data_IF_604264004819
#
_entry.id   IF_604264004819
#
_cell.length_a   1.000
_cell.length_b   1.000
_cell.length_c   1.000
_cell.angle_alpha   90.00
_cell.angle_beta   90.00
_cell.angle_gamma   90.00
#
_symmetry.space_group_name_H-M   'P 1'
#
loop_
_entity.id
_entity.type
_entity.pdbx_description
1 polymer ?
#
# COMPACT_ATOMS: atom_id res chain seq x y z
N UNK A 1 -29.15 -36.12 3.04
CA UNK A 1 -28.25 -34.70 2.21
C UNK A 1 -28.51 -33.77 2.65
N UNK A 2 -27.62 -32.92 3.51
CA UNK A 2 -27.84 -31.52 4.49
C UNK A 2 -28.44 -30.53 3.47
N UNK A 3 -29.26 -29.60 3.64
CA UNK A 3 -29.62 -27.90 3.01
C UNK A 3 -28.30 -27.37 2.40
N UNK A 4 -27.60 -27.31 3.69
CA UNK A 4 -26.42 -26.31 3.24
C UNK A 4 -25.74 -27.45 2.09
N UNK A 5 -24.97 -28.79 1.74
CA UNK A 5 -25.08 -29.22 0.51
C UNK A 5 -25.50 -28.83 -0.59
N UNK A 6 -26.75 -28.74 -0.91
CA UNK A 6 -27.73 -28.17 -2.02
C UNK A 6 -27.38 -27.23 -2.33
N UNK A 7 -27.27 -26.02 -1.11
CA UNK A 7 -26.67 -24.84 -1.50
C UNK A 7 -25.04 -24.74 -1.81
N UNK A 8 -24.27 -25.26 -1.37
CA UNK A 8 -22.70 -25.16 -1.89
C UNK A 8 -22.55 -25.36 -3.56
N UNK A 9 -23.74 -27.12 -3.67
CA UNK A 9 -23.06 -27.54 -5.05
C UNK A 9 -23.91 -26.44 -6.19
N UNK A 10 -25.22 -25.51 -5.23
CA UNK A 10 -25.94 -24.49 -6.50
C UNK A 10 -24.80 -23.65 -6.45
N UNK A 11 -24.14 -22.82 -5.44
CA UNK A 11 -23.03 -22.18 -5.59
C UNK A 11 -21.61 -22.20 -6.60
N UNK A 12 -21.62 -23.36 -6.51
CA UNK A 12 -20.18 -24.35 -7.37
C UNK A 12 -20.91 -24.42 -8.89
N UNK A 13 -22.26 -24.59 -9.05
CA UNK A 13 -22.55 -25.04 -10.39
C UNK A 13 -22.36 -26.63 -10.80
N UNK A 14 -22.29 -27.45 -9.32
CA UNK A 14 -21.97 -28.67 -9.98
C UNK A 14 -23.18 -29.31 -9.51
N UNK A 15 -23.30 -30.37 -10.04
CA UNK A 15 -24.14 -31.93 -10.56
C UNK A 15 -24.37 -32.74 -9.51
N UNK A 16 -25.35 -33.27 -9.21
CA UNK A 16 -25.56 -34.23 -8.12
C UNK A 16 -23.96 -35.48 -8.52
N UNK A 17 -23.62 -36.62 -7.97
CA UNK A 17 -22.78 -37.16 -7.84
C UNK A 17 -21.29 -36.67 -8.88
N UNK A 18 -20.99 -35.16 -8.42
CA UNK A 18 -19.76 -35.05 -8.95
C UNK A 18 -18.50 -35.53 -8.41
N UNK A 19 -17.30 -35.87 -9.01
CA UNK A 19 -16.20 -35.88 -8.22
C UNK A 19 -15.47 -35.15 -7.36
N UNK A 20 -14.34 -35.12 -7.08
CA UNK A 20 -13.34 -34.48 -6.95
C UNK A 20 -12.90 -33.56 -7.73
N UNK A 21 -12.48 -34.42 -8.78
CA UNK A 21 -12.17 -33.28 -9.87
C UNK A 21 -12.86 -32.94 -10.87
N UNK A 22 -13.85 -32.38 -10.65
CA UNK A 22 -15.19 -32.01 -10.85
C UNK A 22 -15.70 -30.81 -9.57
N UNK A 23 -15.58 -31.00 -8.77
CA UNK A 23 -14.97 -30.02 -7.80
C UNK A 23 -14.07 -29.19 -8.42
N UNK A 24 -12.78 -29.69 -7.95
CA UNK A 24 -12.04 -29.25 -8.17
C UNK A 24 -11.60 -28.36 -9.15
N UNK A 25 -12.21 -28.35 -10.09
CA UNK A 25 -12.50 -27.48 -11.90
C UNK A 25 -13.19 -26.59 -12.06
N UNK A 26 -14.42 -26.74 -11.01
CA UNK A 26 -15.56 -25.73 -11.32
C UNK A 26 -15.28 -24.66 -10.20
N UNK A 27 -14.71 -25.19 -8.61
CA UNK A 27 -13.48 -23.96 -8.19
C UNK A 27 -12.58 -23.35 -9.00
N UNK A 28 -11.87 -23.60 -9.69
CA UNK A 28 -10.94 -22.58 -10.46
C UNK A 28 -11.71 -21.40 -11.60
N UNK A 29 -12.50 -22.04 -12.36
CA UNK A 29 -13.34 -21.50 -13.11
C UNK A 29 -13.65 -20.38 -13.03
N UNK A 30 -14.51 -20.51 -11.24
CA UNK A 30 -15.29 -19.62 -10.62
C UNK A 30 -13.96 -18.61 -9.87
N UNK A 31 -13.08 -19.51 -9.54
CA UNK A 31 -11.80 -18.15 -8.99
C UNK A 31 -11.25 -16.78 -9.95
N UNK A 32 -10.78 -17.55 -11.17
CA UNK A 32 -10.77 -17.06 -12.21
C UNK A 32 -11.56 -16.17 -12.87
N UNK A 33 -13.15 -16.35 -12.68
CA UNK A 33 -14.07 -15.44 -12.95
C UNK A 33 -14.19 -14.28 -12.51
N UNK A 34 -14.46 -14.67 -11.17
CA UNK A 34 -14.57 -13.11 -9.83
C UNK A 34 -13.38 -13.14 -9.23
N UNK A 35 -12.06 -13.34 -9.50
CA UNK A 35 -10.99 -12.75 -8.85
C UNK A 35 -11.01 -11.39 -8.73
N UNK A 36 -10.48 -10.30 -7.77
CA UNK A 36 -10.57 -9.26 -7.48
C UNK A 36 -9.66 -8.03 -8.63
N UNK A 37 -8.79 -8.86 -9.11
CA UNK A 37 -8.03 -8.17 -10.03
C UNK A 37 -8.19 -7.27 -11.27
N UNK A 38 -9.31 -8.47 -11.33
CA UNK A 38 -10.18 -7.88 -13.03
C UNK A 38 -11.07 -6.98 -12.44
N UNK A 39 -11.15 -6.46 -11.54
CA UNK A 39 -12.43 -5.44 -11.12
C UNK A 39 -12.24 -4.42 -10.34
N UNK A 40 -10.68 -4.28 -10.38
CA UNK A 40 -9.97 -2.98 -9.54
C UNK A 40 -10.18 -1.62 -9.92
N UNK A 41 -10.72 -1.42 -11.44
CA UNK A 41 -11.02 -0.10 -11.81
C UNK A 41 -12.39 -0.50 -12.15
N UNK A 42 -13.35 -1.04 -11.75
CA UNK A 42 -14.83 -0.66 -11.80
C UNK A 42 -15.59 0.30 -10.39
N UNK A 43 -16.82 -0.04 -10.60
CA UNK A 43 -17.22 0.80 -9.44
C UNK A 43 -17.65 -0.08 -8.36
N UNK A 44 -17.60 0.62 -6.87
CA UNK A 44 -17.22 -0.43 -6.08
C UNK A 44 -18.06 -1.43 -5.47
N UNK A 45 -18.90 -1.03 -5.71
CA UNK A 45 -20.25 -1.90 -6.55
C UNK A 45 -19.93 -4.18 -6.49
N UNK A 46 -19.29 -3.62 -7.59
CA UNK A 46 -18.67 -4.44 -8.91
C UNK A 46 -17.57 -5.40 -7.91
N UNK A 47 -17.44 -4.25 -7.33
CA UNK A 47 -15.30 -4.72 -6.65
C UNK A 47 -15.82 -5.89 -5.34
N UNK A 48 -17.14 -5.36 -4.43
CA UNK A 48 -17.67 -5.93 -3.64
C UNK A 48 -18.51 -7.06 -3.61
N UNK A 49 -19.45 -7.34 -4.99
CA UNK A 49 -19.72 -8.09 -5.71
C UNK A 49 -18.75 -9.65 -5.59
N UNK A 50 -17.89 -9.52 -6.80
CA UNK A 50 -16.99 -10.10 -7.13
C UNK A 50 -16.30 -10.58 -5.95
N UNK A 51 -15.63 -10.03 -4.40
CA UNK A 51 -15.18 -10.24 -3.06
C UNK A 51 -16.03 -11.23 -2.71
N UNK A 52 -17.26 -10.80 -2.31
CA UNK A 52 -18.22 -11.72 -1.62
C UNK A 52 -18.85 -13.01 -2.68
N UNK A 53 -18.31 -12.96 -3.71
CA UNK A 53 -18.74 -14.18 -4.61
C UNK A 53 -17.60 -15.28 -4.32
N UNK A 54 -16.61 -14.45 -4.25
CA UNK A 54 -14.51 -15.25 -3.99
C UNK A 54 -15.49 -16.15 -2.78
N UNK A 55 -15.80 -15.44 -1.50
CA UNK A 55 -16.04 -15.68 -0.21
C UNK A 55 -16.70 -17.07 -0.25
N UNK A 56 -18.05 -16.71 -0.68
CA UNK A 56 -19.14 -18.08 -1.16
C UNK A 56 -18.63 -19.16 -1.90
N UNK A 57 -17.32 -18.88 -2.97
CA UNK A 57 -17.08 -19.98 -3.38
C UNK A 57 -16.13 -20.71 -2.75
N UNK A 58 -15.44 -20.18 -1.90
CA UNK A 58 -14.26 -20.47 -1.46
C UNK A 58 -15.22 -21.80 -0.15
N UNK A 59 -16.24 -21.03 0.81
CA UNK A 59 -16.46 -21.81 2.02
C UNK A 59 -17.72 -22.95 1.55
N UNK A 60 -17.95 -23.10 0.02
CA UNK A 60 -18.64 -23.90 -0.60
C UNK A 60 -17.76 -25.00 -0.81
N UNK A 61 -16.21 -24.69 -1.52
CA UNK A 61 -15.41 -25.68 -1.76
C UNK A 61 -15.15 -26.31 -0.25
N UNK A 62 -14.81 -26.35 1.00
CA UNK A 62 -14.43 -26.11 1.77
C UNK A 62 -15.22 -27.27 2.30
N UNK A 63 -16.37 -26.89 2.28
CA UNK A 63 -17.53 -27.92 3.03
C UNK A 63 -17.79 -28.74 2.06
N UNK A 64 -17.80 -28.56 1.00
CA UNK A 64 -17.80 -29.85 0.07
C UNK A 64 -16.56 -31.38 0.42
N UNK A 65 -15.57 -30.59 0.54
CA UNK A 65 -14.11 -31.12 0.42
C UNK A 65 -14.11 -32.00 1.75
N UNK A 66 -14.35 -30.97 2.75
CA UNK A 66 -14.32 -31.84 4.51
C UNK A 66 -15.67 -32.69 4.92
N UNK A 67 -16.43 -32.77 4.05
CA UNK A 67 -17.66 -33.08 4.49
C UNK A 67 -18.32 -34.45 3.43
N UNK A 68 -17.77 -34.13 2.39
CA UNK A 68 -18.26 -35.07 1.72
C UNK A 68 -17.36 -35.94 0.28
N UNK A 69 -16.42 -35.35 0.37
CA UNK A 69 -14.96 -36.50 -0.16
C UNK A 69 -14.16 -37.50 1.30
N UNK A 70 -14.73 -38.27 1.54
CA UNK A 70 -13.73 -39.74 1.74
C UNK A 70 -12.52 -39.61 1.60
N UNK A 71 -11.11 -39.23 2.75
CA UNK A 71 -9.63 -39.64 3.08
C UNK A 71 -9.55 -41.13 2.10
N UNK A 72 -9.35 -41.09 0.90
CA UNK A 72 -7.96 -42.21 0.46
C UNK A 72 -6.80 -41.41 0.26
N UNK A 73 -5.70 -41.70 1.02
CA UNK A 73 -4.29 -41.52 0.98
C UNK A 73 -4.27 -42.45 -0.56
N UNK A 74 -4.29 -42.18 -1.83
CA UNK A 74 -3.74 -41.96 -2.94
C UNK A 74 -3.44 -40.69 -3.42
N UNK A 75 -1.78 -40.28 -3.19
CA UNK A 75 -1.22 -39.18 -4.21
C UNK A 75 -2.59 -38.10 -4.95
N UNK A 76 -3.40 -37.69 -3.98
CA UNK A 76 -3.87 -36.39 -4.48
C UNK A 76 -2.78 -35.22 -4.33
N UNK A 77 -2.11 -34.98 -5.55
CA UNK A 77 -1.17 -33.93 -6.00
C UNK A 77 -2.21 -32.06 -4.90
N UNK A 78 -2.25 -32.60 -4.06
CA UNK A 78 -2.48 -31.43 -3.09
C UNK A 78 -2.81 -29.69 -3.62
N UNK A 79 -3.87 -29.57 -4.30
CA UNK A 79 -3.80 -28.96 -5.35
C UNK A 79 -3.45 -27.36 -4.64
N UNK A 80 -2.08 -27.32 -5.64
CA UNK A 80 -1.11 -26.13 -5.39
C UNK A 80 -1.64 -24.96 -5.87
N UNK A 81 -2.94 -24.38 -5.52
CA UNK A 81 -2.83 -23.11 -5.80
C UNK A 81 -1.61 -22.38 -5.76
N UNK A 82 -0.95 -21.98 -6.78
CA UNK A 82 -0.19 -21.85 -7.98
C UNK A 82 0.13 -20.62 -6.98
N UNK A 83 0.45 -20.38 -5.61
CA UNK A 83 0.87 -19.26 -5.59
C UNK A 83 2.26 -18.27 -6.08
N UNK A 84 2.60 -19.76 -6.02
CA UNK A 84 4.18 -19.44 -6.77
C UNK A 84 4.03 -18.82 -7.83
N UNK A 85 2.99 -18.63 -9.01
CA UNK A 85 2.97 -18.78 -10.30
C UNK A 85 2.50 -17.08 -10.32
N UNK A 86 1.79 -16.36 -9.56
CA UNK A 86 1.71 -15.05 -8.82
C UNK A 86 2.32 -13.92 -7.92
N UNK A 87 3.60 -14.78 -7.78
CA UNK A 87 4.47 -15.09 -6.75
C UNK A 87 5.67 -14.64 -7.65
N UNK A 88 5.97 -15.25 -9.26
CA UNK A 88 7.42 -15.29 -9.32
C UNK A 88 8.23 -14.06 -9.86
N UNK A 89 7.62 -12.99 -9.62
CA UNK A 89 7.75 -11.56 -9.52
C UNK A 89 7.63 -10.80 -8.09
N UNK A 90 7.29 -11.22 -7.09
CA UNK A 90 7.37 -11.46 -5.70
C UNK A 90 7.31 -12.59 -4.78
N UNK A 91 9.30 -12.36 -4.65
CA UNK A 91 9.65 -12.98 -3.63
C UNK A 91 9.85 -11.90 -2.41
N UNK A 92 9.90 -12.80 -1.29
CA UNK A 92 9.63 -11.72 0.14
C UNK A 92 10.91 -11.13 -0.08
N UNK A 93 12.37 -11.17 -0.33
CA UNK A 93 13.46 -10.60 -0.57
C UNK A 93 12.98 -9.25 -1.33
N UNK A 94 12.30 -9.83 -2.50
CA UNK A 94 12.01 -8.08 -3.43
C UNK A 94 11.07 -7.29 -2.60
N UNK A 95 10.26 -7.55 -2.24
CA UNK A 95 9.29 -7.54 -1.57
C UNK A 95 10.10 -6.22 0.11
N UNK A 96 10.84 -7.09 0.79
CA UNK A 96 11.88 -6.34 2.04
C UNK A 96 12.30 -4.98 1.29
N UNK A 97 12.87 -5.50 0.17
CA UNK A 97 14.01 -4.67 -0.21
C UNK A 97 13.39 -3.83 -0.89
N UNK A 98 11.60 -3.32 -1.80
CA UNK A 98 11.38 -2.37 -2.48
C UNK A 98 10.92 -1.52 -1.48
N UNK A 99 10.63 -1.97 -0.13
CA UNK A 99 9.61 -1.66 1.12
C UNK A 99 10.78 -0.91 2.18
N UNK A 100 12.10 -0.91 1.83
CA UNK A 100 13.49 -0.51 2.29
C UNK A 100 13.94 1.13 1.41
N UNK A 101 13.67 0.52 0.05
CA UNK A 101 14.02 1.62 -0.95
C UNK A 101 12.61 2.56 -0.89
N UNK A 102 11.75 2.18 -0.54
CA UNK A 102 10.57 3.23 -0.52
C UNK A 102 10.59 3.47 0.75
N UNK A 103 10.57 3.67 1.72
CA UNK A 103 10.98 4.48 2.96
C UNK A 103 12.03 4.79 3.17
N UNK A 104 13.43 4.67 2.32
CA UNK A 104 14.25 5.16 2.05
C UNK A 104 13.76 6.83 1.49
N UNK A 105 13.60 6.04 0.22
CA UNK A 105 13.51 7.77 -0.61
C UNK A 105 12.09 8.78 0.16
N UNK A 106 11.47 8.27 0.72
CA UNK A 106 9.96 8.71 1.31
C UNK A 106 11.08 9.46 2.28
N UNK A 107 12.11 9.22 3.39
CA UNK A 107 12.41 9.41 4.35
C UNK A 107 13.36 10.50 3.98
N UNK A 108 13.78 10.42 2.78
CA UNK A 108 14.88 11.56 2.16
C UNK A 108 14.03 12.50 1.50
N UNK A 109 13.22 12.43 0.86
CA UNK A 109 12.17 13.75 0.33
C UNK A 109 11.62 14.22 1.48
N UNK A 110 11.08 13.51 2.43
CA UNK A 110 10.05 14.46 3.57
C UNK A 110 11.03 15.46 4.30
N UNK A 111 12.31 14.21 4.90
CA UNK A 111 13.57 15.15 5.57
C UNK A 111 14.18 16.48 4.82
N UNK A 112 13.88 16.22 3.49
CA UNK A 112 14.83 17.47 2.87
C UNK A 112 13.82 18.74 3.03
N UNK A 113 12.55 18.45 2.57
CA UNK A 113 11.40 19.75 2.74
C UNK A 113 11.75 20.06 4.62
N UNK A 114 11.10 19.23 5.10
CA UNK A 114 11.40 20.02 6.56
C UNK A 114 12.70 20.39 6.78
N UNK A 115 13.97 20.17 6.80
CA UNK A 115 15.00 20.73 6.80
C UNK A 115 15.32 22.38 5.82
N UNK A 116 14.83 22.06 4.32
CA UNK A 116 14.84 23.16 3.45
C UNK A 116 13.94 24.48 4.58
N UNK A 117 12.83 24.30 5.22
CA UNK A 117 11.83 24.85 5.45
C UNK A 117 12.41 25.52 7.16
N UNK A 118 12.98 24.36 7.48
CA UNK A 118 13.79 25.12 8.49
C UNK A 118 14.84 25.80 8.61
N UNK A 119 15.44 25.68 7.70
CA UNK A 119 16.99 26.72 7.38
C UNK A 119 15.98 28.30 6.59
N UNK A 120 15.27 27.96 6.08
CA UNK A 120 14.75 29.49 5.27
C UNK A 120 14.20 29.46 6.66
N UNK A 121 13.43 29.30 7.70
CA UNK A 121 12.50 30.28 9.05
C UNK A 121 13.83 31.04 9.46
N UNK A 122 15.08 30.68 9.27
CA UNK A 122 16.63 31.44 10.28
C UNK A 122 16.28 32.48 9.57
N UNK A 123 16.01 32.73 8.47
CA UNK A 123 16.32 33.99 7.62
C UNK A 123 15.85 35.37 7.69
N UNK A 124 16.58 36.15 7.92
CA UNK A 124 16.07 37.36 8.39
C UNK A 124 15.14 38.30 7.62
N UNK A 125 15.31 37.83 6.45
CA UNK A 125 14.25 38.52 5.42
C UNK A 125 13.50 37.80 4.61
N UNK A 126 13.23 36.71 5.55
CA UNK A 126 11.26 36.21 5.41
C UNK A 126 10.33 37.05 5.85
N UNK A 127 9.42 37.49 5.33
CA UNK A 127 7.95 38.12 5.94
C UNK A 127 7.91 37.49 7.36
N UNK A 128 6.87 37.89 8.17
CA UNK A 128 6.44 37.32 8.95
C UNK A 128 5.31 36.15 9.06
N UNK A 129 4.74 36.82 8.03
CA UNK A 129 3.39 35.62 7.31
C UNK A 129 3.93 34.56 6.90
N UNK A 130 4.70 34.27 6.00
CA UNK A 130 5.75 32.98 5.77
C UNK A 130 6.76 32.27 7.03
N UNK A 131 7.34 33.30 7.49
CA UNK A 131 7.43 32.59 9.46
C UNK A 131 6.96 31.56 9.76
N UNK A 132 5.19 32.81 10.25
CA UNK A 132 4.15 31.57 11.11
C UNK A 132 3.57 30.37 10.06
N UNK A 133 3.47 30.79 8.98
CA UNK A 133 3.21 29.66 7.75
C UNK A 133 4.42 27.96 8.26
N UNK A 134 5.22 28.76 7.93
CA UNK A 134 6.39 27.70 7.86
C UNK A 134 6.30 27.18 9.62
N UNK A 135 6.10 27.63 10.44
CA UNK A 135 6.26 27.12 11.58
C UNK A 135 5.17 26.37 11.95
N UNK A 136 3.79 26.74 11.49
CA UNK A 136 2.96 26.05 11.40
C UNK A 136 2.85 24.67 11.05
N UNK A 137 3.64 24.23 10.09
CA UNK A 137 3.86 23.08 9.01
C UNK A 137 4.80 22.54 9.63
N UNK A 138 5.82 23.06 10.36
CA UNK A 138 7.16 22.43 11.33
C UNK A 138 6.93 21.75 12.46
N UNK A 139 5.62 22.48 12.92
CA UNK A 139 4.90 22.88 14.24
C UNK A 139 4.15 20.67 14.50
N UNK A 140 3.59 20.92 13.10
CA UNK A 140 2.26 20.02 12.74
C UNK A 140 3.37 18.98 13.05
N UNK A 141 4.19 18.83 11.86
CA UNK A 141 4.86 17.51 11.34
C UNK A 141 5.77 17.34 12.53
N UNK A 142 6.37 17.61 13.37
CA UNK A 142 7.12 17.37 14.67
C UNK A 142 6.46 16.78 16.01
N UNK A 143 4.98 17.35 16.12
CA UNK A 143 3.86 17.35 17.47
C UNK A 143 3.18 15.68 17.23
N UNK A 144 3.42 14.75 18.25
CA UNK A 144 2.84 13.49 17.99
C UNK A 144 1.34 13.84 18.60
N UNK A 145 0.51 13.77 17.64
CA UNK A 145 -1.11 14.37 17.34
C UNK A 145 -1.84 14.32 18.32
N UNK A 146 -1.68 14.99 19.81
CA UNK A 146 -2.42 16.04 20.41
C UNK A 146 -3.30 16.72 20.20
N UNK A 147 -3.56 17.11 18.87
CA UNK A 147 -4.49 18.22 18.50
C UNK A 147 -5.36 18.56 17.79
N UNK A 148 -5.94 17.14 17.55
CA UNK A 148 -7.04 16.46 16.84
C UNK A 148 -7.55 15.67 17.44
N UNK A 149 -8.85 15.44 17.64
CA UNK A 149 -9.50 14.01 18.71
C UNK A 149 -10.22 13.41 17.37
N UNK A 150 -9.94 12.23 17.43
CA UNK A 150 -10.36 10.79 16.39
C UNK A 150 -11.29 11.35 15.37
N UNK A 151 -10.87 11.15 14.17
CA UNK A 151 -12.04 11.23 13.01
C UNK A 151 -11.74 10.94 11.86
N UNK A 152 -10.49 10.59 11.62
CA UNK A 152 -10.68 9.77 10.04
C UNK A 152 -9.10 8.53 10.08
N UNK A 153 -10.01 7.86 10.00
CA UNK A 153 -8.85 6.42 9.67
C UNK A 153 -8.16 5.94 9.03
N UNK A 154 -7.68 7.03 8.20
CA UNK A 154 -7.11 6.94 6.56
C UNK A 154 -6.22 7.81 6.13
N UNK A 155 -5.88 9.01 6.85
CA UNK A 155 -5.01 10.47 5.91
C UNK A 155 -4.13 10.91 7.01
N UNK A 156 -3.36 10.19 7.74
CA UNK A 156 -2.51 10.75 8.35
C UNK A 156 -0.98 11.45 8.14
N UNK A 157 -0.66 11.53 7.09
CA UNK A 157 0.51 12.23 6.32
C UNK A 157 0.72 12.49 5.26
N UNK A 158 0.04 12.26 4.25
CA UNK A 158 -0.11 12.97 3.40
C UNK A 158 -0.55 14.95 3.03
N UNK A 159 -1.49 15.14 4.22
CA UNK A 159 -1.43 16.46 4.53
C UNK A 159 -0.36 17.22 5.03
N UNK A 160 0.59 16.47 5.73
CA UNK A 160 1.77 17.09 6.33
C UNK A 160 2.46 17.65 5.20
N UNK A 161 2.91 16.96 4.23
CA UNK A 161 3.93 16.91 3.31
C UNK A 161 3.37 17.86 2.37
N UNK A 162 1.62 17.82 1.84
CA UNK A 162 1.65 18.84 1.23
C UNK A 162 1.75 20.10 1.50
N UNK A 163 1.36 20.44 3.08
CA UNK A 163 1.29 21.99 3.53
C UNK A 163 3.08 21.96 3.71
N UNK A 164 3.97 21.66 3.76
CA UNK A 164 5.49 21.32 3.46
C UNK A 164 5.66 21.77 2.32
N UNK A 165 4.87 21.35 1.47
CA UNK A 165 5.52 21.92 -0.51
C UNK A 165 4.66 23.06 -0.32
N UNK A 166 3.48 23.11 -0.51
CA UNK A 166 2.83 24.25 -0.68
C UNK A 166 3.33 25.52 -0.10
N UNK A 167 4.52 25.43 1.55
CA UNK A 167 5.10 26.50 2.40
C UNK A 167 6.00 26.64 1.72
N UNK A 168 7.47 26.12 1.25
CA UNK A 168 8.53 26.04 0.08
C UNK A 168 8.14 26.56 -1.36
N UNK A 169 7.40 26.26 -2.01
CA UNK A 169 6.78 27.35 -2.85
C UNK A 169 6.48 28.45 -2.96
N UNK A 170 6.13 28.55 -2.12
CA UNK A 170 5.99 30.12 -1.36
C UNK A 170 6.68 31.23 -1.06
N UNK A 171 7.72 30.39 -0.38
CA UNK A 171 9.15 30.90 0.14
C UNK A 171 10.10 30.63 -0.78
N UNK A 172 10.07 30.06 -1.72
CA UNK A 172 11.32 29.54 -2.90
C UNK A 172 11.98 30.64 -3.48
N UNK A 173 11.79 31.75 -3.19
CA UNK A 173 12.85 33.07 -3.47
C UNK A 173 13.70 32.97 -2.54
N UNK A 174 13.59 32.57 -1.09
CA UNK A 174 14.66 32.44 -0.17
C UNK A 174 15.54 31.10 0.01
N UNK A 175 15.04 30.10 -0.90
CA UNK A 175 15.85 28.76 -1.02
C UNK A 175 17.03 29.27 -1.63
N UNK A 176 18.34 29.59 -1.62
CA UNK A 176 19.44 29.55 -1.97
C UNK A 176 19.99 28.43 -1.98
N UNK A 177 21.74 28.51 -2.71
CA UNK A 177 22.59 27.48 -2.61
C UNK A 177 23.33 26.55 -1.59
N UNK A 178 23.47 27.90 -0.55
CA UNK A 178 23.54 27.64 0.63
C UNK A 178 22.86 26.71 1.68
N UNK A 179 21.12 27.10 1.47
CA UNK A 179 20.17 26.13 2.09
C UNK A 179 20.29 25.03 1.52
N UNK A 180 20.06 24.63 0.00
CA UNK A 180 20.71 23.74 -0.44
C UNK A 180 21.72 22.53 -0.11
N UNK A 181 22.91 23.31 -0.19
CA UNK A 181 24.34 22.63 0.60
C UNK A 181 24.19 22.71 1.91
N UNK A 182 22.85 22.77 3.08
CA UNK A 182 23.13 22.44 3.79
C UNK A 182 22.50 21.33 4.34
N UNK A 183 21.18 21.42 3.29
CA UNK A 183 20.11 20.42 3.41
C UNK A 183 21.12 18.95 3.18
N UNK A 184 21.84 19.16 1.46
CA UNK A 184 22.00 17.84 1.17
C UNK A 184 23.25 17.48 1.94
N UNK A 185 24.04 18.32 2.91
CA UNK A 185 25.28 18.08 4.04
C UNK A 185 24.09 16.99 5.15
N UNK A 186 23.25 17.58 5.64
CA UNK A 186 22.50 16.76 6.62
C UNK A 186 21.94 15.36 5.58
N UNK A 187 21.01 15.40 4.59
CA UNK A 187 20.97 14.11 4.43
C UNK A 187 21.76 13.31 4.18
N UNK A 188 23.20 13.16 3.61
CA UNK A 188 24.48 12.33 2.77
C UNK A 188 24.64 11.84 4.40
N UNK A 189 24.72 12.83 5.96
CA UNK A 189 24.70 12.57 7.05
C UNK A 189 24.37 11.42 7.84
N UNK A 190 23.00 11.96 7.03
CA UNK A 190 21.90 11.21 8.08
C UNK A 190 21.08 9.68 7.67
N UNK A 191 21.32 9.57 6.09
CA UNK A 191 20.68 8.61 5.58
C UNK A 191 21.69 7.35 5.28
N UNK A 192 23.12 8.32 4.59
CA UNK A 192 24.54 7.77 4.37
C UNK A 192 23.89 6.79 2.68
N UNK A 193 23.64 8.13 1.85
CA UNK A 193 23.90 8.21 0.87
C UNK A 193 24.60 9.17 0.25
N UNK A 194 25.21 8.32 -1.50
CA UNK A 194 25.80 9.26 -1.78
C UNK A 194 25.54 10.50 -2.64
N UNK A 195 26.72 11.47 -2.52
CA UNK A 195 25.91 13.26 -2.67
C UNK A 195 25.25 13.95 -3.86
N UNK A 196 25.98 12.71 -5.08
CA UNK A 196 25.68 13.02 -6.27
C UNK A 196 23.79 12.02 -6.51
N UNK A 197 23.69 11.36 -5.61
CA UNK A 197 21.77 11.27 -5.09
C UNK A 197 21.00 12.13 -4.41
N UNK A 198 21.47 12.64 -3.64
CA UNK A 198 21.04 13.90 -2.70
C UNK A 198 21.01 15.38 -3.43
N UNK A 199 22.42 15.42 -4.57
CA UNK A 199 21.96 16.61 -4.99
C UNK A 199 20.95 16.39 -6.14
N UNK A 200 20.44 15.28 -6.68
CA UNK A 200 19.69 15.05 -8.11
C UNK A 200 18.19 14.94 -7.16
N UNK A 201 17.93 14.59 -5.79
CA UNK A 201 16.87 14.82 -5.64
C UNK A 201 16.28 16.31 -5.19
N UNK A 202 17.38 16.76 -4.84
CA UNK A 202 17.14 18.38 -4.60
C UNK A 202 17.00 19.11 -5.76
N UNK A 203 17.56 18.98 -7.01
CA UNK A 203 17.48 19.90 -8.26
C UNK A 203 15.77 20.15 -8.74
N UNK A 204 14.91 19.05 -8.18
CA UNK A 204 13.65 19.12 -8.57
C UNK A 204 12.88 19.87 -7.77
N UNK A 205 13.22 20.30 -6.60
CA UNK A 205 12.84 21.06 -5.05
C UNK A 205 12.94 22.90 -5.43
#
# INVERSE_FOLDING_TARGET
MDRKYFECMTELGLEPSFTEKDLRKKWLELLKKYHPDKYQTEDESIIKFAEEKIIKINEAYEYLKENFLEDKEEDIDTMDYDYEKYTDDFSEGKFWDKIKDVAKKIGLKTTSYALILYYVLQKKEVPFKDKMLITGCLGYFILPIDLIPDFIPIAGYTDDVAGMIFAIRKCMDYVDDEIKQNVSNKLVSWFDVEKDYVDNLLKDI
#
